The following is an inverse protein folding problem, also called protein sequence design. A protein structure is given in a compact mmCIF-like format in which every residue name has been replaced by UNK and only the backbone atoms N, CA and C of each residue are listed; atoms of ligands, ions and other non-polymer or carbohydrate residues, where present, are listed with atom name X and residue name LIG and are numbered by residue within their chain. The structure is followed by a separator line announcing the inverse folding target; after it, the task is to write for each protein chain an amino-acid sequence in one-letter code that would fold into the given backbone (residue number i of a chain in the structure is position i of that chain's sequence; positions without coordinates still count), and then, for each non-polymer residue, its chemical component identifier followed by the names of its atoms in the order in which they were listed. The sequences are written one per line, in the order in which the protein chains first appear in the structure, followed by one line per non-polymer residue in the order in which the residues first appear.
data_IF_985178225976
#
_entry.id   IF_985178225976
#
_cell.length_a   1.000
_cell.length_b   1.000
_cell.length_c   1.000
_cell.angle_alpha   90.00
_cell.angle_beta   90.00
_cell.angle_gamma   90.00
#
_symmetry.space_group_name_H-M   'P 1'
#
loop_
_entity.id
_entity.type
_entity.pdbx_description
1 polymer ?
#
# COMPACT_ATOMS: atom_id res chain seq x y z
N UNK A 1 10.32 -2.15 -29.37
CA UNK A 1 9.45 -2.38 -29.47
C UNK A 1 8.68 -2.86 -29.63
N UNK A 2 8.64 -2.75 -29.68
CA UNK A 2 7.68 -3.58 -29.58
C UNK A 2 7.20 -4.31 -29.48
N UNK A 3 6.78 -4.64 -28.96
CA UNK A 3 5.72 -5.21 -28.82
C UNK A 3 5.31 -5.27 -28.80
N UNK A 4 4.60 -5.51 -28.44
CA UNK A 4 3.98 -6.52 -28.64
C UNK A 4 3.04 -7.02 -28.31
N UNK A 5 2.55 -7.19 -28.30
CA UNK A 5 1.77 -8.06 -27.64
C UNK A 5 0.65 -8.85 -27.74
N UNK A 6 0.25 -8.55 -27.60
CA UNK A 6 -0.97 -8.81 -27.16
C UNK A 6 -1.54 -9.47 -27.40
N UNK A 7 -2.13 -10.44 -26.49
CA UNK A 7 -2.16 -11.01 -26.50
C UNK A 7 -3.60 -11.06 -26.08
N UNK A 8 -4.08 -11.38 -26.00
CA UNK A 8 -5.02 -11.28 -25.04
C UNK A 8 -5.93 -11.73 -24.50
N UNK A 9 -5.41 -12.91 -25.01
CA UNK A 9 -6.14 -14.67 -24.12
C UNK A 9 -6.35 -14.66 -23.09
N UNK A 10 -7.10 -15.22 -22.36
CA UNK A 10 -7.16 -15.44 -20.65
C UNK A 10 -6.03 -16.09 -20.53
N UNK A 11 -5.22 -16.00 -19.57
CA UNK A 11 -4.26 -17.13 -19.06
C UNK A 11 -4.67 -17.45 -17.98
N UNK A 12 -3.95 -18.79 -17.57
CA UNK A 12 -4.17 -19.42 -15.95
C UNK A 12 -2.66 -19.34 -15.56
N UNK A 13 -1.75 -18.83 -16.11
CA UNK A 13 -0.53 -18.44 -15.76
C UNK A 13 -0.52 -17.20 -14.68
N UNK A 14 -0.10 -17.65 -13.13
CA UNK A 14 -0.25 -16.76 -12.28
C UNK A 14 0.42 -14.97 -12.41
N UNK A 15 1.36 -15.63 -13.65
CA UNK A 15 2.52 -14.35 -13.86
C UNK A 15 1.45 -13.40 -14.74
N UNK A 16 0.64 -14.28 -16.02
CA UNK A 16 0.08 -13.47 -16.75
C UNK A 16 -1.12 -12.70 -16.41
N UNK A 17 -2.03 -13.75 -15.34
CA UNK A 17 -2.92 -13.24 -14.42
C UNK A 17 -3.17 -11.80 -13.63
N UNK A 18 -1.66 -11.53 -13.36
CA UNK A 18 -0.99 -10.71 -12.43
C UNK A 18 -0.86 -9.41 -13.14
N UNK A 19 -0.26 -9.85 -14.38
CA UNK A 19 0.21 -8.66 -15.81
C UNK A 19 -0.95 -7.95 -16.17
N UNK A 20 -2.82 -9.06 -16.09
CA UNK A 20 -3.63 -8.30 -16.31
C UNK A 20 -4.40 -7.34 -15.74
N UNK A 21 -4.32 -8.10 -14.46
CA UNK A 21 -4.66 -6.91 -13.17
C UNK A 21 -4.11 -5.14 -13.28
N UNK A 22 -2.38 -5.76 -13.54
CA UNK A 22 -1.76 -4.48 -13.40
C UNK A 22 -2.61 -3.66 -14.90
N UNK A 23 -2.89 -4.05 -15.70
CA UNK A 23 -3.32 -3.29 -16.75
C UNK A 23 -4.78 -2.88 -16.47
N UNK A 24 -5.72 -3.67 -15.72
CA UNK A 24 -6.51 -3.12 -15.21
C UNK A 24 -6.48 -2.06 -14.53
N UNK A 25 -5.32 -1.46 -13.68
CA UNK A 25 -5.25 -0.93 -12.58
C UNK A 25 -4.52 0.54 -13.27
N UNK A 26 -3.81 0.08 -14.37
CA UNK A 26 -3.39 1.51 -15.19
C UNK A 26 -4.71 2.00 -15.64
N UNK A 27 -5.70 1.25 -16.22
CA UNK A 27 -6.51 1.90 -17.31
C UNK A 27 -7.75 2.60 -15.76
N UNK A 28 -7.74 2.20 -14.87
CA UNK A 28 -8.49 2.85 -13.88
C UNK A 28 -8.10 4.35 -13.22
N UNK A 29 -7.01 3.87 -12.84
CA UNK A 29 -6.11 5.21 -11.66
C UNK A 29 -4.79 5.69 -12.78
N UNK A 30 -5.15 5.41 -13.82
CA UNK A 30 -3.82 6.29 -14.67
C UNK A 30 -2.47 5.69 -14.40
N UNK A 31 -1.46 6.46 -14.12
CA UNK A 31 -0.09 5.46 -14.04
C UNK A 31 0.08 4.85 -12.77
N UNK A 32 0.10 3.76 -12.78
CA UNK A 32 0.59 2.51 -11.99
C UNK A 32 2.47 3.30 -10.69
N UNK A 33 2.83 3.54 -12.23
CA UNK A 33 4.31 4.03 -11.25
C UNK A 33 4.69 5.43 -11.50
N UNK A 34 4.02 6.28 -10.67
CA UNK A 34 4.07 7.72 -10.81
C UNK A 34 5.60 8.46 -10.46
N UNK A 35 6.32 8.57 -11.48
CA UNK A 35 7.57 8.96 -11.36
C UNK A 35 7.79 9.90 -9.92
N UNK A 36 6.91 10.37 -9.53
CA UNK A 36 7.39 11.63 -8.88
C UNK A 36 6.14 11.12 -7.27
N UNK A 37 6.77 9.86 -7.14
CA UNK A 37 5.93 9.32 -6.15
C UNK A 37 6.99 9.73 -4.83
N UNK A 38 7.03 10.06 -3.64
CA UNK A 38 8.17 10.73 -2.81
C UNK A 38 7.41 10.20 -1.33
N UNK A 39 8.10 9.34 -0.94
CA UNK A 39 7.87 9.09 1.02
C UNK A 39 8.34 10.13 1.21
N UNK A 40 7.62 10.68 2.77
CA UNK A 40 8.72 11.04 3.33
C UNK A 40 9.09 11.42 4.38
N UNK A 41 9.52 9.48 4.33
CA UNK A 41 10.64 8.91 5.48
C UNK A 41 10.44 7.43 5.10
N UNK A 42 11.41 6.94 5.78
CA UNK A 42 11.37 5.12 5.73
C UNK A 42 10.90 4.84 7.07
N UNK A 43 10.19 3.92 7.40
CA UNK A 43 9.71 3.34 7.85
C UNK A 43 10.62 3.03 9.17
N UNK A 44 11.87 2.98 9.56
CA UNK A 44 12.27 3.10 10.42
C UNK A 44 12.76 4.68 10.72
N UNK A 45 12.52 5.65 9.84
CA UNK A 45 12.37 6.89 10.67
C UNK A 45 11.16 7.25 11.16
N UNK A 46 9.77 6.63 10.62
CA UNK A 46 8.63 6.78 11.00
C UNK A 46 8.84 6.38 12.39
N UNK A 47 9.02 5.01 12.78
CA UNK A 47 8.90 4.35 14.23
C UNK A 47 10.02 5.46 15.17
N UNK A 48 10.85 6.43 14.54
CA UNK A 48 11.70 6.95 15.68
C UNK A 48 11.37 8.28 15.78
N UNK A 49 10.37 8.29 14.78
CA UNK A 49 10.10 9.97 14.78
C UNK A 49 8.56 10.30 16.04
N UNK A 50 8.09 9.15 15.72
CA UNK A 50 6.77 8.58 16.85
C UNK A 50 7.08 7.46 17.99
N UNK A 51 8.10 7.35 18.16
CA UNK A 51 8.63 6.42 19.30
C UNK A 51 8.11 6.86 20.45
N UNK A 52 7.99 8.42 20.72
CA UNK A 52 6.92 8.62 21.97
C UNK A 52 5.53 9.08 22.27
N UNK A 53 4.43 8.95 20.91
CA UNK A 53 3.61 8.73 20.61
C UNK A 53 2.82 7.36 21.93
N UNK A 54 1.69 7.78 22.39
CA UNK A 54 1.39 6.66 23.35
C UNK A 54 -0.36 5.78 23.04
N UNK A 55 -0.15 5.05 23.38
CA UNK A 55 -1.34 4.06 23.15
C UNK A 55 -2.21 4.93 23.16
N UNK A 56 -3.14 4.62 21.65
CA UNK A 56 -4.76 5.19 21.51
C UNK A 56 -4.46 6.83 21.66
N UNK A 57 -3.10 7.38 21.17
CA UNK A 57 -3.35 8.80 20.67
C UNK A 57 -3.03 9.01 19.62
N UNK A 58 -3.31 9.90 18.86
CA UNK A 58 -3.38 10.52 17.55
C UNK A 58 -2.30 11.63 17.60
N UNK A 59 -1.57 11.69 16.25
CA UNK A 59 -0.85 12.89 16.30
C UNK A 59 -1.94 12.93 14.70
N UNK A 60 -1.21 14.71 14.22
CA UNK A 60 -2.11 15.30 13.57
C UNK A 60 -1.37 15.28 12.13
N UNK A 61 0.06 14.39 12.12
CA UNK A 61 0.94 14.51 11.23
C UNK A 61 0.35 14.18 10.12
N UNK A 62 0.36 14.12 9.07
CA UNK A 62 0.34 13.28 7.90
C UNK A 62 1.90 13.06 7.58
N UNK A 63 1.77 11.83 7.23
CA UNK A 63 2.90 11.00 6.41
C UNK A 63 2.98 10.35 5.29
N UNK A 64 4.08 10.57 4.74
CA UNK A 64 4.02 9.51 3.24
C UNK A 64 4.82 8.24 3.25
N UNK A 65 4.72 6.94 3.13
CA UNK A 65 5.63 6.40 3.40
C UNK A 65 5.36 4.77 1.97
N UNK A 66 6.80 4.18 2.06
CA UNK A 66 5.90 2.88 1.59
C UNK A 66 6.44 1.76 1.66
N UNK A 67 6.44 0.60 1.03
CA UNK A 67 6.81 -0.68 1.23
C UNK A 67 5.86 -1.87 0.72
N UNK A 68 6.68 -3.09 1.19
CA UNK A 68 6.20 -4.31 0.19
C UNK A 68 4.92 -4.89 1.25
N UNK A 69 4.15 -5.23 1.16
CA UNK A 69 2.93 -6.06 1.51
C UNK A 69 3.03 -7.27 2.58
N UNK A 70 2.92 -7.25 3.18
CA UNK A 70 3.44 -8.35 3.93
C UNK A 70 2.30 -9.04 4.19
N UNK A 71 1.49 -8.67 5.03
CA UNK A 71 0.17 -9.17 5.48
C UNK A 71 -1.08 -8.47 5.25
N UNK A 72 -1.94 -9.09 5.12
CA UNK A 72 -3.27 -8.66 5.13
C UNK A 72 -4.43 -8.96 5.69
N UNK A 73 -5.12 -8.09 6.59
CA UNK A 73 -6.68 -8.72 7.24
C UNK A 73 -7.57 -8.14 7.40
N UNK A 74 -8.58 -8.81 7.57
CA UNK A 74 -10.09 -7.88 7.29
C UNK A 74 -10.13 -7.59 5.80
N UNK A 75 -10.06 -8.15 5.06
CA UNK A 75 -10.20 -7.93 3.59
C UNK A 75 -9.10 -6.23 3.34
N UNK A 76 -7.88 -5.96 4.07
CA UNK A 76 -7.34 -5.32 3.79
C UNK A 76 -7.44 -3.96 4.60
N UNK A 77 -8.73 -4.37 5.89
CA UNK A 77 -8.27 -3.45 6.76
C UNK A 77 -7.37 -3.37 7.65
N UNK A 78 -6.52 -4.01 7.36
CA UNK A 78 -4.97 -4.34 8.51
C UNK A 78 -3.92 -4.38 7.10
N UNK A 79 -3.11 -3.93 7.02
CA UNK A 79 -2.32 -4.28 6.63
C UNK A 79 -0.47 -4.10 7.07
N UNK A 80 0.47 -5.04 6.85
CA UNK A 80 1.61 -4.52 7.05
C UNK A 80 2.63 -4.55 5.72
N UNK A 81 3.37 -3.19 6.02
CA UNK A 81 4.45 -3.04 5.18
C UNK A 81 5.53 -3.03 5.35
N UNK A 82 6.55 -3.21 4.75
CA UNK A 82 7.72 -3.08 5.06
C UNK A 82 8.71 -2.82 3.93
N UNK A 83 9.63 -1.77 4.42
CA UNK A 83 10.79 -1.51 3.79
C UNK A 83 12.00 -2.07 4.30
N UNK A 84 13.00 -1.89 3.46
CA UNK A 84 14.36 -2.24 4.22
C UNK A 84 14.73 -2.37 5.52
N UNK A 85 14.08 -0.89 6.11
CA UNK A 85 14.28 -0.44 7.54
C UNK A 85 13.07 -0.66 8.26
N UNK A 86 12.38 -0.92 8.03
CA UNK A 86 11.29 -1.72 9.45
C UNK A 86 10.12 -2.28 8.56
N UNK A 87 9.05 -2.14 9.69
CA UNK A 87 7.83 -2.71 9.43
C UNK A 87 6.70 -1.38 9.64
N UNK A 88 5.77 -1.16 8.80
CA UNK A 88 4.37 -0.56 9.41
C UNK A 88 2.98 -0.69 9.40
N UNK A 89 2.34 -0.51 10.46
CA UNK A 89 0.94 -0.96 10.12
C UNK A 89 0.05 0.08 9.67
N UNK A 90 -0.81 -0.42 8.54
CA UNK A 90 -1.68 0.71 8.08
C UNK A 90 -3.26 0.02 8.25
N UNK A 91 -3.67 0.82 8.66
CA UNK A 91 -5.33 0.88 9.01
C UNK A 91 -6.16 1.65 7.45
N UNK A 92 -7.37 1.15 7.04
CA UNK A 92 -8.05 1.41 6.02
C UNK A 92 -9.56 0.95 6.29
N UNK A 93 -9.90 2.44 6.94
CA UNK A 93 -11.38 1.91 7.81
C UNK A 93 -12.40 2.70 6.94
N UNK A 94 -13.51 2.47 6.89
CA UNK A 94 -14.72 3.38 6.05
C UNK A 94 -14.55 4.70 6.75
N UNK A 95 -14.46 5.17 8.37
CA UNK A 95 -14.57 6.14 8.82
C UNK A 95 -13.25 7.00 8.60
N UNK A 96 -12.37 6.71 8.50
CA UNK A 96 -10.73 7.05 8.11
C UNK A 96 -10.15 7.55 6.84
N UNK A 97 -10.76 6.60 6.13
CA UNK A 97 -9.76 6.04 4.64
C UNK A 97 -10.99 6.34 3.62
N UNK A 98 -11.14 7.40 2.42
CA UNK A 98 -12.07 7.76 1.35
C UNK A 98 -12.43 6.82 0.84
N UNK A 99 -13.33 6.43 0.21
CA UNK A 99 -14.09 5.27 -0.88
C UNK A 99 -13.21 4.93 -1.85
N UNK A 100 -12.81 5.60 -2.30
CA UNK A 100 -11.66 5.84 -3.82
C UNK A 100 -10.12 5.04 -2.91
N UNK A 101 -9.70 5.47 -2.29
CA UNK A 101 -8.47 4.46 -1.83
C UNK A 101 -9.33 3.16 -1.33
N UNK A 102 -10.05 2.89 -0.80
CA UNK A 102 -10.71 1.63 0.08
C UNK A 102 -10.81 1.09 -1.49
N UNK A 103 -11.41 1.11 -2.29
CA UNK A 103 -11.03 0.97 -3.84
C UNK A 103 -10.41 -0.03 -4.31
N UNK A 104 -9.35 0.23 -3.84
CA UNK A 104 -7.68 -0.66 -4.18
C UNK A 104 -7.31 -1.44 -3.31
N UNK A 105 -8.18 -1.86 -2.36
CA UNK A 105 -7.85 -2.52 -1.66
C UNK A 105 -7.62 -4.14 -2.16
N UNK A 106 -8.82 -4.97 -2.66
CA UNK A 106 -9.16 -5.74 -3.31
C UNK A 106 -8.46 -6.40 -4.38
N UNK A 107 -7.53 -5.42 -5.21
CA UNK A 107 -6.42 -5.27 -5.81
C UNK A 107 -4.79 -5.30 -5.40
N UNK A 108 -4.83 -4.85 -4.03
CA UNK A 108 -3.85 -5.51 -3.55
C UNK A 108 -3.18 -7.03 -3.39
N UNK A 109 -2.24 -7.60 -3.71
CA UNK A 109 -1.83 -9.03 -3.13
C UNK A 109 -0.22 -8.65 -2.40
N UNK A 110 -0.23 -9.92 -1.35
CA UNK A 110 1.08 -9.42 -0.77
C UNK A 110 1.92 -10.06 -1.14
N UNK A 111 3.03 -9.15 -1.82
CA UNK A 111 4.32 -8.45 -2.24
C UNK A 111 3.82 -7.57 -2.56
N UNK A 112 3.18 -7.20 -3.31
CA UNK A 112 2.81 -5.40 -4.02
C UNK A 112 3.44 -4.45 -3.15
N UNK A 113 4.34 -3.64 -3.75
CA UNK A 113 4.70 -2.68 -3.19
C UNK A 113 3.52 -0.94 -3.27
N UNK A 114 3.10 -0.52 -2.20
CA UNK A 114 2.60 0.66 -2.33
C UNK A 114 3.27 1.80 -1.37
N UNK A 115 2.38 2.99 -1.79
CA UNK A 115 2.62 4.10 -1.02
C UNK A 115 1.17 4.61 -0.02
N UNK A 116 1.67 5.02 0.86
CA UNK A 116 0.44 5.11 1.68
C UNK A 116 0.78 6.88 2.30
N UNK A 117 -0.27 7.27 2.28
CA UNK A 117 0.18 8.96 2.73
C UNK A 117 -1.48 9.04 4.24
N UNK A 118 -1.07 8.84 5.08
CA UNK A 118 -2.42 9.43 5.95
C UNK A 118 -1.95 9.90 7.40
N UNK A 119 -2.60 9.76 8.17
CA UNK A 119 -2.36 10.19 10.00
C UNK A 119 -1.77 9.11 10.86
N UNK A 120 -1.00 9.77 11.48
CA UNK A 120 -0.55 8.62 12.14
C UNK A 120 -1.00 8.77 13.93
N UNK A 121 -0.62 7.97 13.83
CA UNK A 121 -1.76 7.33 15.51
C UNK A 121 -0.76 5.77 16.04
N UNK A 122 -1.09 5.62 17.35
CA UNK A 122 -0.48 4.53 18.18
C UNK A 122 -1.99 4.06 18.45
N UNK A 123 -2.53 2.59 18.01
CA UNK A 123 -3.84 1.60 19.02
C UNK A 123 -3.63 1.74 20.22
N UNK A 124 -4.35 1.16 20.87
CA UNK A 124 -4.48 0.62 22.39
C UNK A 124 -3.63 -0.12 22.90
N UNK A 125 -3.27 -0.74 21.47
CA UNK A 125 -2.65 -2.01 21.80
C UNK A 125 -0.67 -1.76 21.64
N UNK A 126 -0.44 -0.07 21.48
CA UNK A 126 0.22 -0.02 21.20
C UNK A 126 0.80 -0.18 19.89
N UNK A 127 0.36 0.07 18.82
CA UNK A 127 0.69 -0.47 17.47
C UNK A 127 1.09 1.06 16.90
N UNK A 128 2.07 1.32 16.07
CA UNK A 128 2.27 2.56 15.36
C UNK A 128 1.28 2.16 14.26
N UNK A 129 0.52 3.15 13.62
CA UNK A 129 0.04 2.62 12.80
C UNK A 129 -0.16 4.40 11.96
N UNK A 130 -0.83 4.06 10.50
CA UNK A 130 -0.52 5.01 9.71
C UNK A 130 -2.51 4.65 9.33
N UNK A 131 -3.40 5.77 9.88
CA UNK A 131 -4.69 6.03 8.95
C UNK A 131 -4.72 6.14 7.56
N UNK A 132 -5.03 5.04 6.84
CA UNK A 132 -4.79 5.48 5.19
C UNK A 132 -5.40 6.69 4.63
N UNK A 133 -5.30 7.67 3.97
CA UNK A 133 -5.82 8.53 3.39
C UNK A 133 -5.79 8.38 1.95
N UNK A 134 -4.25 7.93 1.42
CA UNK A 134 -4.52 7.64 -0.03
C UNK A 134 -3.44 6.48 0.15
N UNK A 135 -3.93 5.55 -1.01
CA UNK A 135 -2.95 4.60 -1.10
C UNK A 135 -2.86 4.28 -2.77
N UNK A 136 -1.35 4.55 -2.90
CA UNK A 136 -0.59 4.22 -4.53
C UNK A 136 -0.14 2.96 -4.66
N UNK A 137 -0.63 1.95 -5.75
CA UNK A 137 0.11 1.38 -6.03
C UNK A 137 1.08 1.18 -7.02
N UNK A 138 2.66 1.11 -6.42
CA UNK A 138 3.73 1.24 -7.15
C UNK A 138 4.36 0.27 -7.65
N UNK A 139 4.62 -0.98 -7.29
CA UNK A 139 4.70 -1.93 -7.90
C UNK A 139 3.94 -3.18 -7.70
N UNK A 140 3.37 -3.74 -8.74
CA UNK A 140 3.00 -5.14 -8.88
C UNK A 140 3.44 -6.03 -8.37
N UNK A 141 3.29 -7.05 -7.94
CA UNK A 141 4.18 -8.33 -8.00
C UNK A 141 3.61 -9.10 -9.40
N UNK A 142 4.24 -10.27 -9.77
CA UNK A 142 3.89 -10.75 -11.19
C UNK A 142 4.21 -12.20 -10.85
N UNK A 143 5.10 -12.54 -9.35
CA UNK A 143 5.22 -13.99 -9.11
C UNK A 143 4.04 -13.90 -7.90
N UNK A 144 3.58 -15.26 -7.70
CA UNK A 144 3.00 -15.23 -6.17
C UNK A 144 4.84 -15.30 -5.11
N UNK A 145 4.17 -15.34 -4.02
CA UNK A 145 4.73 -15.14 -2.85
C UNK A 145 4.88 -16.39 -2.19
#
# INVERSE_FOLDING_TARGET
MTEQKTETALSSDPTEVRRQKLDQLRKTVGDVYPAHFHRTMTNAEFAEKYAGLEPDQESEDIVTVAGRVYSSRNSGMFMDIHDASGKIQIFSHKDTTPEEARALLPMIDLGDIIGIKGQVRRTKRGELTINAHEITMLTKTLLPM
#
